data_IF_046927488611
#
_entry.id   IF_046927488611
#
_cell.length_a   1.000
_cell.length_b   1.000
_cell.length_c   1.000
_cell.angle_alpha   90.00
_cell.angle_beta   90.00
_cell.angle_gamma   90.00
#
_symmetry.space_group_name_H-M   'P 1'
#
loop_
_entity.id
_entity.type
_entity.pdbx_description
1 polymer ?
#
# COMPACT_ATOMS: atom_id res chain seq x y z
N UNK A 1 -9.15 56.04 -20.04
CA UNK A 1 -7.88 56.48 -19.53
C UNK A 1 -7.49 55.40 -18.05
N UNK A 2 -7.95 55.74 -17.19
CA UNK A 2 -7.90 54.37 -16.01
C UNK A 2 -7.13 53.16 -16.16
N UNK A 3 -7.98 52.40 -17.32
CA UNK A 3 -7.22 51.00 -18.01
C UNK A 3 -5.44 51.04 -17.88
N UNK A 4 -5.34 52.02 -18.58
CA UNK A 4 -3.69 52.21 -19.37
C UNK A 4 -3.25 52.47 -18.00
N UNK A 5 -3.39 52.68 -16.89
CA UNK A 5 -2.59 53.43 -15.90
C UNK A 5 -2.65 52.54 -15.24
N UNK A 6 -3.53 51.35 -14.65
CA UNK A 6 -3.31 50.62 -14.13
C UNK A 6 -2.37 49.15 -14.93
N UNK A 7 -2.56 49.44 -15.93
CA UNK A 7 -1.95 48.04 -16.66
C UNK A 7 -0.48 48.75 -16.48
N UNK A 8 0.06 49.90 -16.61
CA UNK A 8 1.10 50.39 -16.67
C UNK A 8 1.80 50.20 -15.28
N UNK A 9 1.05 50.40 -14.11
CA UNK A 9 1.27 50.07 -13.04
C UNK A 9 1.73 48.86 -12.34
N UNK A 10 0.64 47.96 -13.10
CA UNK A 10 0.99 46.48 -12.59
C UNK A 10 2.13 46.11 -13.47
N UNK A 11 2.26 46.48 -14.54
CA UNK A 11 4.21 46.11 -15.32
C UNK A 11 5.07 46.80 -14.48
N UNK A 12 4.97 47.85 -13.62
CA UNK A 12 6.16 48.77 -12.85
C UNK A 12 6.30 47.84 -11.76
N UNK A 13 5.24 47.32 -11.26
CA UNK A 13 5.45 46.67 -10.56
C UNK A 13 5.77 45.24 -10.06
N UNK A 14 5.50 44.53 -11.44
CA UNK A 14 6.27 43.35 -11.84
C UNK A 14 8.12 43.55 -12.18
N UNK A 15 8.22 44.37 -12.87
CA UNK A 15 9.47 44.51 -13.28
C UNK A 15 10.18 45.13 -12.52
N UNK A 16 9.87 45.94 -11.10
CA UNK A 16 10.68 46.23 -9.71
C UNK A 16 10.97 44.78 -8.90
N UNK A 17 9.80 43.44 -9.36
CA UNK A 17 9.70 42.39 -8.75
C UNK A 17 11.34 41.40 -9.35
N UNK A 18 11.40 41.52 -10.48
CA UNK A 18 11.82 40.45 -11.41
C UNK A 18 13.68 41.61 -10.95
N UNK A 19 13.39 42.67 -10.72
CA UNK A 19 14.35 43.35 -10.93
C UNK A 19 15.40 42.86 -9.41
N UNK A 20 13.98 42.98 -8.06
CA UNK A 20 14.66 42.26 -6.88
C UNK A 20 15.16 40.84 -6.81
N UNK A 21 14.34 40.43 -7.87
CA UNK A 21 14.67 38.90 -7.60
C UNK A 21 15.82 38.37 -8.64
N UNK A 22 16.24 39.55 -9.39
CA UNK A 22 17.70 38.70 -9.65
C UNK A 22 18.92 39.76 -9.46
N UNK A 23 18.71 40.92 -8.64
CA UNK A 23 19.88 40.56 -7.87
C UNK A 23 19.61 40.24 -6.53
N UNK A 24 19.07 39.09 -6.19
CA UNK A 24 19.02 38.16 -4.82
C UNK A 24 18.85 36.63 -5.47
N UNK A 25 18.99 36.73 -6.40
CA UNK A 25 19.15 35.22 -7.05
C UNK A 25 19.27 34.19 -5.70
N UNK A 26 20.39 33.82 -5.53
CA UNK A 26 21.13 33.46 -4.84
C UNK A 26 20.31 33.08 -3.63
N UNK A 27 19.53 33.81 -2.79
CA UNK A 27 18.61 34.12 -1.58
C UNK A 27 17.55 33.35 -2.35
N UNK A 28 17.01 33.81 -3.77
CA UNK A 28 15.47 32.86 -4.38
C UNK A 28 15.61 31.32 -4.32
N UNK A 29 16.74 31.02 -5.10
CA UNK A 29 17.20 29.65 -4.75
C UNK A 29 16.77 28.64 -3.27
N UNK A 30 17.62 29.41 -2.90
CA UNK A 30 17.69 29.02 -1.35
C UNK A 30 15.93 28.87 -0.49
N UNK A 31 15.12 30.13 -0.76
CA UNK A 31 13.93 30.28 -0.60
C UNK A 31 12.87 29.35 -1.58
N UNK A 32 13.28 28.67 -2.31
CA UNK A 32 12.52 28.19 -3.02
C UNK A 32 12.99 26.60 -2.32
N UNK A 33 14.06 26.49 -2.00
CA UNK A 33 14.41 24.98 -1.55
C UNK A 33 13.71 24.52 -0.33
N UNK A 34 13.65 25.59 0.60
CA UNK A 34 13.35 25.59 1.78
C UNK A 34 11.70 25.62 1.89
N UNK A 35 11.06 26.32 1.05
CA UNK A 35 10.01 26.18 0.80
C UNK A 35 9.15 24.91 0.41
N UNK A 36 9.97 24.38 -1.05
CA UNK A 36 9.50 23.16 -1.15
C UNK A 36 10.21 22.16 0.00
N UNK A 37 11.10 21.97 0.94
CA UNK A 37 11.06 20.99 1.60
C UNK A 37 9.99 21.30 2.94
N UNK A 38 9.28 22.59 3.12
CA UNK A 38 8.18 22.61 3.96
C UNK A 38 7.13 22.28 3.00
N UNK A 39 6.31 22.23 1.91
CA UNK A 39 5.75 21.81 1.69
C UNK A 39 5.86 20.26 1.41
N UNK A 40 6.72 19.62 1.39
CA UNK A 40 7.20 18.28 1.41
C UNK A 40 6.76 17.61 2.93
N UNK A 41 6.93 18.41 3.99
CA UNK A 41 6.92 17.81 5.33
C UNK A 41 5.66 17.98 5.81
N UNK A 42 4.68 18.56 4.78
CA UNK A 42 3.47 19.16 5.03
C UNK A 42 2.16 17.97 4.53
N UNK A 43 2.86 17.34 2.85
CA UNK A 43 2.07 16.49 2.73
C UNK A 43 2.46 15.35 3.15
N UNK A 44 3.56 15.22 3.59
CA UNK A 44 4.23 13.59 4.02
C UNK A 44 3.47 13.48 5.69
N UNK A 45 3.26 14.53 6.82
CA UNK A 45 2.23 14.66 7.76
C UNK A 45 1.14 14.00 7.15
N UNK A 46 0.55 15.04 6.38
CA UNK A 46 -1.23 14.90 5.84
C UNK A 46 -1.28 13.61 5.31
N UNK A 47 -0.33 13.27 4.46
CA UNK A 47 -0.94 11.21 4.03
C UNK A 47 -0.39 10.51 4.88
N UNK A 48 0.85 10.91 5.89
CA UNK A 48 0.94 9.75 6.52
C UNK A 48 -0.04 9.16 7.51
N UNK A 49 -0.74 10.47 8.12
CA UNK A 49 -2.24 10.43 8.94
C UNK A 49 -2.79 9.96 8.54
N UNK A 50 -3.31 10.49 7.57
CA UNK A 50 -4.44 9.79 6.35
C UNK A 50 -4.58 8.28 6.36
N UNK A 51 -3.33 8.33 5.44
CA UNK A 51 -3.04 6.77 5.10
C UNK A 51 -2.83 5.53 6.60
N UNK A 52 -2.33 6.28 7.70
CA UNK A 52 -1.84 5.30 8.68
C UNK A 52 -0.51 4.72 9.15
N UNK A 53 0.16 5.00 7.73
CA UNK A 53 2.01 4.55 7.21
C UNK A 53 2.46 5.25 7.20
N UNK A 54 3.69 5.16 6.95
CA UNK A 54 5.09 6.58 5.98
C UNK A 54 5.17 6.73 5.16
N UNK A 55 4.43 7.42 4.25
CA UNK A 55 4.13 7.67 2.62
C UNK A 55 4.66 8.68 2.32
N UNK A 56 6.09 8.77 1.41
CA UNK A 56 6.63 9.78 0.91
C UNK A 56 6.24 9.67 -0.28
N UNK A 57 6.23 11.43 -0.06
CA UNK A 57 5.33 12.41 -1.23
C UNK A 57 6.44 13.43 -2.01
N UNK A 58 5.71 13.47 -3.41
CA UNK A 58 6.84 14.40 -4.12
C UNK A 58 7.07 13.41 -5.57
N UNK A 59 7.53 14.28 -6.44
CA UNK A 59 8.66 13.50 -7.66
C UNK A 59 9.67 13.88 -7.39
N UNK A 60 10.54 14.09 -6.47
CA UNK A 60 12.01 13.95 -6.26
C UNK A 60 12.09 12.72 -5.63
N UNK A 61 13.52 12.14 -5.50
CA UNK A 61 13.87 11.43 -4.29
C UNK A 61 14.39 11.95 -2.82
N UNK A 62 14.82 13.40 -2.93
CA UNK A 62 14.75 13.92 -2.02
C UNK A 62 13.93 14.41 -1.19
N UNK A 63 13.66 14.47 0.07
CA UNK A 63 12.56 15.69 1.19
C UNK A 63 12.05 16.81 0.55
N UNK A 64 11.51 16.39 -0.95
CA UNK A 64 11.16 18.16 -1.54
C UNK A 64 10.09 17.69 -2.27
N UNK A 65 9.23 19.25 -2.34
CA UNK A 65 7.89 19.29 -3.35
C UNK A 65 8.43 20.10 -4.27
N UNK A 66 9.10 20.69 -5.50
CA UNK A 66 9.19 21.41 -6.06
C UNK A 66 8.11 22.68 -6.24
N UNK A 67 7.11 22.30 -6.50
CA UNK A 67 5.70 22.93 -6.71
C UNK A 67 5.21 23.51 -5.57
N UNK A 68 5.38 23.46 -4.60
CA UNK A 68 5.56 24.51 -3.53
C UNK A 68 6.32 25.75 -3.84
N UNK A 69 7.65 25.73 -3.66
CA UNK A 69 8.64 26.60 -4.11
C UNK A 69 8.32 27.66 -5.08
N UNK A 70 8.16 26.99 -6.59
CA UNK A 70 7.63 27.56 -7.43
C UNK A 70 6.48 27.74 -7.36
N UNK A 71 5.25 27.74 -6.87
CA UNK A 71 4.36 28.30 -6.82
C UNK A 71 4.58 29.69 -5.62
N UNK A 72 4.85 29.51 -4.49
CA UNK A 72 5.30 30.26 -3.55
C UNK A 72 6.39 31.76 -4.79
N UNK A 73 6.96 31.40 -5.08
CA UNK A 73 7.72 32.54 -5.79
C UNK A 73 7.30 32.79 -6.58
N UNK A 74 6.38 32.42 -7.97
CA UNK A 74 5.57 32.74 -8.89
C UNK A 74 4.65 33.77 -8.19
N UNK A 75 4.34 33.47 -7.25
CA UNK A 75 3.23 34.15 -6.72
C UNK A 75 3.57 35.45 -5.98
N UNK A 76 4.85 35.08 -5.32
CA UNK A 76 5.85 36.69 -4.78
C UNK A 76 5.94 37.50 -6.18
N UNK A 77 7.09 36.86 -7.43
CA UNK A 77 7.11 37.57 -8.34
C UNK A 77 5.50 38.03 -8.63
N UNK A 78 4.40 38.18 -8.97
CA UNK A 78 3.28 38.63 -9.66
C UNK A 78 2.71 39.75 -8.98
N UNK A 79 2.65 39.08 -7.43
CA UNK A 79 1.69 39.45 -6.64
C UNK A 79 2.59 40.35 -5.11
N UNK A 80 3.68 40.83 -5.22
CA UNK A 80 4.34 40.48 -4.18
C UNK A 80 4.53 42.51 -3.64
N UNK A 81 3.66 42.82 -4.46
CA UNK A 81 3.59 44.39 -4.65
C UNK A 81 2.23 44.84 -3.98
N UNK A 82 1.14 43.59 -4.06
CA UNK A 82 0.05 44.08 -3.75
C UNK A 82 -0.33 43.92 -2.34
N UNK A 83 -0.98 44.88 -2.04
CA UNK A 83 -1.04 45.20 -0.40
C UNK A 83 -2.25 44.56 0.26
N UNK A 84 -3.56 44.16 -0.70
CA UNK A 84 -4.62 43.63 -0.56
C UNK A 84 -4.63 41.92 -0.40
N UNK A 85 -4.81 41.14 0.86
CA UNK A 85 -4.38 40.24 0.36
C UNK A 85 -5.65 39.37 -0.11
N UNK A 86 -6.44 40.14 -0.07
CA UNK A 86 -7.77 39.39 -0.62
C UNK A 86 -7.45 39.28 -1.87
N UNK A 87 -6.96 40.38 -3.04
CA UNK A 87 -6.69 40.05 -3.94
C UNK A 87 -5.73 39.03 -4.07
N UNK A 88 -4.54 39.49 -3.32
CA UNK A 88 -3.84 37.90 -3.00
C UNK A 88 -4.26 36.82 -2.65
N UNK A 89 -5.12 36.61 -2.34
CA UNK A 89 -5.86 35.46 -2.08
C UNK A 89 -6.53 34.72 -3.39
N UNK A 90 -7.14 35.81 -4.14
CA UNK A 90 -7.76 35.41 -4.96
C UNK A 90 -7.18 35.34 -6.33
N UNK A 91 -5.92 35.75 -6.35
CA UNK A 91 -5.31 35.70 -7.98
C UNK A 91 -4.16 34.60 -7.36
N UNK A 92 -3.70 35.02 -6.57
CA UNK A 92 -2.80 33.53 -5.82
C UNK A 92 -3.17 32.61 -6.15
N UNK A 93 -4.86 32.31 -5.91
CA UNK A 93 -5.27 30.74 -5.82
C UNK A 93 -5.23 30.34 -7.46
N UNK A 94 -5.87 31.58 -8.13
CA UNK A 94 -6.09 30.95 -9.46
C UNK A 94 -4.47 30.41 -10.31
N UNK A 95 -3.30 31.54 -10.04
CA UNK A 95 -2.40 31.15 -10.13
C UNK A 95 -1.69 29.52 -9.63
N UNK A 96 -1.99 29.45 -8.28
CA UNK A 96 -0.93 28.11 -7.61
C UNK A 96 -2.16 26.62 -8.39
N UNK A 97 -3.45 27.43 -9.02
CA UNK A 97 -4.46 25.87 -9.64
C UNK A 97 -3.67 26.09 -11.26
N UNK A 98 -3.49 26.89 -11.56
CA UNK A 98 -2.87 26.90 -13.11
C UNK A 98 -1.51 26.32 -13.31
N UNK A 99 -0.64 26.15 -11.89
CA UNK A 99 0.35 26.14 -11.80
C UNK A 99 0.50 24.49 -11.58
N UNK A 100 -0.47 23.98 -10.50
CA UNK A 100 -1.18 22.47 -9.99
C UNK A 100 -1.72 21.48 -11.62
N UNK A 101 -2.44 22.60 -11.81
CA UNK A 101 -3.32 21.81 -13.51
C UNK A 101 -1.89 21.50 -14.11
N UNK A 102 -1.26 22.49 -14.83
CA UNK A 102 -0.18 22.21 -15.92
C UNK A 102 0.42 21.10 -15.33
N UNK A 103 1.13 21.21 -14.18
CA UNK A 103 2.27 20.46 -13.35
C UNK A 103 1.55 18.91 -13.65
N UNK A 104 0.58 18.73 -13.24
CA UNK A 104 0.05 17.40 -12.75
C UNK A 104 -0.46 16.79 -14.00
N UNK A 105 -1.02 17.60 -15.44
CA UNK A 105 -1.10 17.13 -16.79
C UNK A 105 0.61 16.87 -17.45
N UNK A 106 1.34 17.57 -17.29
CA UNK A 106 2.54 17.07 -17.28
C UNK A 106 3.06 16.06 -17.11
N UNK A 107 3.17 15.80 -15.88
CA UNK A 107 3.61 14.90 -14.95
C UNK A 107 2.80 13.61 -15.51
N UNK A 108 1.34 13.51 -15.92
CA UNK A 108 0.76 12.34 -15.81
C UNK A 108 0.91 12.32 -17.78
N UNK A 109 1.15 13.06 -18.34
CA UNK A 109 0.86 12.75 -19.99
C UNK A 109 2.58 11.70 -20.13
N UNK A 110 4.01 12.46 -19.17
CA UNK A 110 5.05 12.14 -19.14
C UNK A 110 4.75 10.63 -18.42
N UNK A 111 4.47 10.58 -17.48
CA UNK A 111 5.24 9.19 -16.94
C UNK A 111 3.73 8.12 -16.50
N UNK A 112 1.98 8.58 -17.19
CA UNK A 112 0.99 8.02 -17.10
C UNK A 112 1.15 7.26 -15.43
N UNK A 113 1.65 8.02 -14.31
CA UNK A 113 1.25 8.13 -13.32
C UNK A 113 0.12 9.69 -12.81
N UNK A 114 -0.46 9.47 -12.02
CA UNK A 114 -0.91 10.72 -11.18
C UNK A 114 -0.13 10.64 -9.62
N UNK A 115 0.04 11.89 -9.24
CA UNK A 115 1.26 12.30 -8.15
C UNK A 115 0.17 12.86 -6.95
N UNK A 116 -1.09 13.45 -6.90
CA UNK A 116 -2.41 13.74 -6.79
C UNK A 116 -3.55 13.23 -7.32
N UNK A 117 -4.42 12.69 -6.51
CA UNK A 117 -5.76 12.73 -6.85
C UNK A 117 -7.02 13.53 -5.91
N UNK A 118 -7.86 14.29 -6.96
CA UNK A 118 -8.75 15.11 -6.37
C UNK A 118 -10.22 14.27 -6.15
N UNK A 119 -10.49 13.09 -7.25
CA UNK A 119 -11.19 13.00 -8.17
C UNK A 119 -12.69 12.88 -6.83
N UNK A 120 -11.90 12.35 -5.62
CA UNK A 120 -13.44 12.27 -4.33
C UNK A 120 -13.79 13.76 -4.01
N UNK A 121 -13.18 14.50 -4.91
CA UNK A 121 -13.87 16.05 -4.26
C UNK A 121 -14.26 16.45 -5.26
N UNK A 122 -15.60 17.46 -5.01
CA UNK A 122 -16.68 18.02 -5.41
C UNK A 122 -16.13 18.96 -6.78
N UNK A 123 -16.84 19.17 -7.58
CA UNK A 123 -16.21 20.21 -8.61
C UNK A 123 -14.70 19.89 -9.01
N UNK A 124 -14.13 18.84 -8.89
CA UNK A 124 -12.90 18.69 -8.89
C UNK A 124 -12.64 18.67 -10.91
N UNK A 125 -11.28 19.07 -11.31
CA UNK A 125 -11.30 18.62 -12.86
C UNK A 125 -10.55 18.04 -13.19
N UNK A 126 -10.64 17.10 -13.75
CA UNK A 126 -10.12 15.65 -13.93
C UNK A 126 -9.61 14.68 -12.82
N UNK A 127 -9.69 15.38 -11.63
CA UNK A 127 -9.36 14.64 -10.09
C UNK A 127 -7.97 15.30 -10.32
N UNK A 128 -7.00 16.55 -10.71
CA UNK A 128 -6.03 17.16 -11.39
C UNK A 128 -6.05 18.45 -10.04
N UNK A 129 -7.13 19.34 -9.89
CA UNK A 129 -7.76 20.40 -9.66
C UNK A 129 -8.79 20.24 -8.74
N UNK A 130 -9.20 21.03 -7.73
CA UNK A 130 -10.31 21.05 -6.87
C UNK A 130 -10.65 22.58 -5.86
N UNK A 131 -12.06 23.18 -6.15
CA UNK A 131 -12.03 23.99 -5.70
C UNK A 131 -11.38 24.69 -3.98
N UNK A 132 -11.10 23.48 -2.88
CA UNK A 132 -10.97 23.16 -1.66
C UNK A 132 -8.93 22.91 -1.82
N UNK A 133 -8.76 22.29 -2.97
CA UNK A 133 -7.23 23.10 -2.71
C UNK A 133 -6.64 24.47 -3.13
N UNK A 134 -7.49 24.78 -4.58
CA UNK A 134 -7.41 26.14 -4.79
C UNK A 134 -7.33 27.48 -3.16
N UNK A 135 -8.18 26.80 -2.58
CA UNK A 135 -8.71 27.57 -1.55
C UNK A 135 -6.94 27.81 -0.68
N UNK A 136 -6.87 26.63 -0.12
CA UNK A 136 -5.40 26.33 0.68
C UNK A 136 -4.56 26.47 0.02
N UNK A 137 -4.51 27.12 -1.46
CA UNK A 137 -3.14 27.53 -2.45
C UNK A 137 -3.60 29.13 -1.71
N UNK A 138 -4.50 29.50 -2.48
CA UNK A 138 -5.31 31.24 -2.15
C UNK A 138 -4.46 31.11 -0.58
N UNK A 139 -4.70 30.68 0.43
CA UNK A 139 -3.92 30.96 1.79
C UNK A 139 -2.52 31.28 1.74
N UNK A 140 -2.10 30.20 1.14
CA UNK A 140 -0.40 29.99 0.91
C UNK A 140 -0.19 30.86 0.44
N UNK A 141 -0.75 31.15 -0.83
CA UNK A 141 -0.29 32.42 -1.25
C UNK A 141 -0.31 34.00 -1.01
N UNK A 142 -1.18 34.42 -0.17
CA UNK A 142 -1.43 35.39 0.95
C UNK A 142 -0.40 34.99 1.96
N UNK A 143 0.03 34.02 3.09
CA UNK A 143 1.39 33.65 3.61
C UNK A 143 2.69 33.27 2.80
N UNK A 144 2.79 33.43 1.99
CA UNK A 144 3.86 33.59 0.67
C UNK A 144 4.61 35.13 0.62
N UNK A 145 3.80 35.50 0.23
CA UNK A 145 3.92 36.94 -0.28
C UNK A 145 4.19 38.13 1.10
N UNK A 146 3.75 37.83 2.01
CA UNK A 146 3.46 38.78 3.25
C UNK A 146 4.26 38.40 4.16
N UNK A 147 4.46 36.89 4.31
CA UNK A 147 5.25 36.36 5.34
C UNK A 147 6.62 35.86 4.94
N UNK A 148 6.58 34.62 4.49
CA UNK A 148 7.86 33.72 4.33
C UNK A 148 8.51 33.87 3.33
N UNK A 149 8.30 34.98 2.24
CA UNK A 149 9.56 35.19 1.16
C UNK A 149 10.13 36.22 1.68
N UNK A 150 9.28 37.01 2.26
CA UNK A 150 10.14 38.70 3.02
C UNK A 150 11.14 38.03 4.06
N UNK A 151 10.20 37.25 5.03
CA UNK A 151 10.83 36.71 6.28
C UNK A 151 12.52 36.22 5.85
N UNK A 152 12.18 35.33 4.76
CA UNK A 152 13.38 34.62 4.46
C UNK A 152 14.71 34.90 3.75
N UNK A 153 13.83 36.47 3.22
CA UNK A 153 14.73 37.07 2.40
C UNK A 153 15.67 38.24 3.25
N UNK A 154 14.99 38.64 4.64
CA UNK A 154 15.12 39.55 5.62
C UNK A 154 16.49 38.27 6.70
N UNK A 155 15.80 36.88 6.47
CA UNK A 155 17.42 36.42 7.38
C UNK A 155 18.11 36.07 6.21
N UNK A 156 18.24 35.49 5.03
CA UNK A 156 19.03 35.67 4.25
C UNK A 156 20.18 37.01 4.13
N UNK A 157 20.05 37.86 4.00
CA UNK A 157 20.65 39.09 4.32
C UNK A 157 21.28 39.30 4.89
N UNK A 158 21.16 38.66 6.45
CA UNK A 158 22.15 38.72 7.61
C UNK A 158 23.94 38.11 6.89
N UNK A 159 23.77 36.95 6.31
CA UNK A 159 24.80 36.25 5.92
C UNK A 159 25.27 36.88 4.90
N UNK A 160 26.87 36.79 4.30
CA UNK A 160 28.00 37.13 3.37
C UNK A 160 27.28 36.68 1.67
N UNK A 161 27.21 37.54 0.88
CA UNK A 161 27.20 37.47 -0.66
C UNK A 161 27.74 35.65 -0.91
N UNK A 162 28.97 36.10 -0.42
CA UNK A 162 29.56 34.65 -1.03
C UNK A 162 28.79 33.78 -0.39
N UNK A 163 28.40 33.54 1.15
CA UNK A 163 28.12 32.48 1.78
C UNK A 163 27.03 32.00 1.06
N UNK A 164 26.06 32.40 1.10
CA UNK A 164 24.76 32.56 0.46
C UNK A 164 24.88 32.08 -1.45
N UNK A 165 25.61 32.45 -2.24
CA UNK A 165 26.26 32.12 -3.23
C UNK A 165 26.61 30.65 -3.40
N UNK A 166 27.65 30.19 -2.22
CA UNK A 166 28.15 28.97 -2.50
C UNK A 166 26.86 27.64 -2.08
N UNK A 167 25.58 28.19 -0.61
CA UNK A 167 24.79 27.33 -0.55
C UNK A 167 23.98 27.40 -1.57
N UNK A 168 23.40 28.12 -2.54
CA UNK A 168 22.52 27.82 -3.70
C UNK A 168 22.86 27.45 -4.72
N UNK A 169 24.65 27.21 -4.81
CA UNK A 169 25.30 26.70 -5.80
C UNK A 169 25.29 25.26 -5.82
N UNK A 170 25.32 24.39 -3.83
CA UNK A 170 24.88 22.90 -3.71
C UNK A 170 23.72 22.99 -4.08
N UNK A 171 22.58 23.62 -3.38
CA UNK A 171 21.40 23.62 -3.11
C UNK A 171 21.04 23.28 -4.74
N UNK A 172 21.15 24.03 -6.23
CA UNK A 172 20.76 23.30 -7.20
C UNK A 172 21.64 22.77 -7.74
N UNK A 173 22.90 22.55 -7.40
CA UNK A 173 23.61 20.77 -8.11
C UNK A 173 22.80 19.77 -7.28
N UNK A 174 22.26 19.45 -6.03
CA UNK A 174 21.64 18.81 -5.36
C UNK A 174 19.67 18.21 -6.32
N UNK A 175 19.22 19.78 -6.46
CA UNK A 175 17.84 19.30 -7.19
C UNK A 175 18.17 19.05 -8.54
N UNK A 176 19.47 19.51 -9.21
CA UNK A 176 19.67 18.66 -10.88
C UNK A 176 19.74 17.22 -10.62
N UNK A 177 21.10 16.91 -9.56
CA UNK A 177 21.04 15.18 -9.51
C UNK A 177 19.91 14.36 -9.21
N UNK A 178 19.56 14.94 -8.41
CA UNK A 178 18.16 14.41 -7.79
C UNK A 178 16.66 14.00 -8.95
N UNK A 179 16.59 15.66 -9.49
CA UNK A 179 15.56 15.86 -10.64
C UNK A 179 16.04 14.56 -12.30
N UNK A 180 17.77 14.41 -12.67
CA UNK A 180 18.49 13.50 -13.66
C UNK A 180 17.66 12.18 -12.82
N UNK A 181 18.06 11.94 -11.75
CA UNK A 181 17.83 10.45 -11.02
C UNK A 181 16.36 10.37 -11.11
N UNK A 182 15.36 11.20 -10.59
CA UNK A 182 14.01 11.43 -10.33
C UNK A 182 13.33 10.83 -11.96
N UNK A 183 14.26 11.69 -12.89
CA UNK A 183 13.54 11.53 -14.53
C UNK A 183 14.66 10.19 -14.78
N UNK A 184 15.40 9.31 -14.61
CA UNK A 184 15.76 8.32 -15.08
C UNK A 184 14.98 6.90 -14.52
N UNK A 185 14.47 7.18 -13.35
CA UNK A 185 14.06 6.31 -12.07
C UNK A 185 12.77 5.84 -13.10
N UNK A 186 11.95 7.29 -12.88
CA UNK A 186 10.38 7.32 -13.45
C UNK A 186 9.88 7.09 -14.94
N UNK A 187 11.01 7.13 -15.58
CA UNK A 187 11.13 6.86 -16.96
C UNK A 187 10.97 6.06 -17.99
N UNK A 188 10.17 5.61 -19.19
CA UNK A 188 9.18 4.44 -19.21
C UNK A 188 10.36 3.37 -19.32
N UNK A 189 11.33 3.53 -19.85
CA UNK A 189 12.75 2.28 -19.51
C UNK A 189 12.81 1.87 -18.44
N UNK A 190 13.16 2.38 -17.31
CA UNK A 190 13.52 1.92 -16.25
C UNK A 190 12.10 1.00 -15.35
N UNK A 191 10.96 1.70 -15.30
CA UNK A 191 9.81 0.79 -14.74
C UNK A 191 9.42 -0.47 -15.63
N UNK A 192 9.33 -0.43 -17.05
CA UNK A 192 9.20 -1.90 -17.82
C UNK A 192 10.10 -3.12 -17.29
N UNK A 193 11.67 -2.33 -17.64
CA UNK A 193 12.34 -3.37 -16.79
C UNK A 193 12.42 -3.92 -15.22
N UNK A 194 11.86 -3.25 -14.53
CA UNK A 194 11.74 -3.80 -12.57
C UNK A 194 10.41 -3.96 -12.70
N UNK A 195 9.65 -3.89 -13.66
CA UNK A 195 8.56 -4.85 -14.02
C UNK A 195 8.48 -6.22 -14.51
N UNK A 196 9.16 -5.91 -15.89
CA UNK A 196 9.42 -7.27 -16.34
C UNK A 196 10.03 -8.34 -15.69
N UNK A 197 11.55 -7.53 -14.43
CA UNK A 197 12.39 -8.48 -13.80
C UNK A 197 11.33 -9.17 -12.43
N UNK A 198 10.47 -8.30 -11.81
CA UNK A 198 9.71 -8.56 -10.93
C UNK A 198 8.75 -9.66 -10.67
N UNK A 199 7.84 -9.55 -12.27
CA UNK A 199 7.01 -10.56 -13.00
C UNK A 199 7.77 -11.89 -13.19
N UNK A 200 8.69 -11.84 -13.78
CA UNK A 200 9.87 -12.92 -13.96
C UNK A 200 9.93 -14.09 -12.63
N UNK A 201 10.43 -12.87 -11.37
CA UNK A 201 10.54 -12.86 -10.08
C UNK A 201 9.83 -14.03 -9.59
N UNK A 202 7.80 -12.93 -9.87
CA UNK A 202 7.05 -14.01 -9.43
C UNK A 202 6.86 -15.45 -9.71
N UNK A 203 6.74 -15.04 -11.33
CA UNK A 203 6.78 -16.82 -11.86
C UNK A 203 7.71 -17.97 -11.70
N UNK A 204 8.47 -17.36 -11.02
CA UNK A 204 9.84 -18.38 -10.73
C UNK A 204 9.17 -18.96 -9.40
N UNK A 205 8.69 -17.77 -8.28
CA UNK A 205 8.55 -18.12 -6.99
C UNK A 205 7.11 -18.85 -7.09
N UNK A 206 6.14 -18.47 -8.16
CA UNK A 206 4.93 -19.39 -8.16
C UNK A 206 4.81 -20.74 -8.88
N UNK A 207 6.01 -21.15 -9.80
CA UNK A 207 6.44 -22.01 -10.40
C UNK A 207 7.30 -23.39 -9.04
N UNK A 208 7.76 -22.30 -8.22
CA UNK A 208 8.72 -23.07 -7.02
C UNK A 208 7.28 -23.70 -6.22
N UNK A 209 6.54 -23.00 -6.10
CA UNK A 209 5.47 -23.29 -4.96
C UNK A 209 4.66 -24.22 -5.69
N UNK A 210 4.21 -24.09 -6.28
CA UNK A 210 3.35 -24.86 -7.07
C UNK A 210 4.03 -26.42 -7.39
N UNK A 211 5.14 -26.85 -7.93
CA UNK A 211 6.26 -27.62 -7.31
C UNK A 211 6.29 -28.48 -6.42
N UNK A 212 6.59 -27.95 -5.40
CA UNK A 212 6.48 -27.99 -3.94
C UNK A 212 5.00 -28.45 -3.41
N UNK A 213 3.97 -27.53 -3.97
CA UNK A 213 2.05 -28.17 -3.47
C UNK A 213 2.33 -29.55 -4.37
N UNK A 214 2.65 -30.12 -5.57
CA UNK A 214 2.61 -31.00 -6.24
C UNK A 214 2.67 -32.09 -5.52
N UNK A 215 4.32 -32.01 -4.97
CA UNK A 215 4.58 -32.70 -3.88
C UNK A 215 4.67 -33.40 -2.95
N UNK A 216 4.13 -32.43 -2.46
CA UNK A 216 3.22 -32.63 -1.05
C UNK A 216 2.07 -33.01 -0.63
N UNK A 217 0.99 -32.94 -1.84
CA UNK A 217 -0.27 -33.38 -2.33
C UNK A 217 0.23 -34.63 -2.92
N UNK A 218 0.97 -34.84 -3.58
CA UNK A 218 1.79 -36.62 -4.31
C UNK A 218 2.03 -37.18 -3.01
N UNK A 219 2.61 -36.45 -2.30
CA UNK A 219 2.87 -37.35 -0.72
C UNK A 219 2.15 -37.75 0.09
N UNK A 220 1.05 -36.94 0.95
CA UNK A 220 -0.28 -36.94 1.38
C UNK A 220 -0.72 -37.88 0.35
N UNK A 221 -1.34 -38.17 -0.42
CA UNK A 221 -1.99 -39.10 -1.14
C UNK A 221 -1.44 -40.44 -0.88
N UNK A 222 -0.34 -41.03 -1.78
CA UNK A 222 0.52 -41.84 -1.11
C UNK A 222 0.22 -42.41 0.01
N UNK A 223 0.36 -41.28 0.96
CA UNK A 223 0.41 -42.08 2.90
C UNK A 223 -1.55 -42.25 2.70
N UNK A 224 -2.39 -41.53 2.47
CA UNK A 224 -3.28 -41.75 2.63
C UNK A 224 -3.93 -43.03 1.87
N UNK A 225 -3.95 -43.68 0.96
CA UNK A 225 -3.62 -44.61 0.46
C UNK A 225 -2.79 -45.99 0.76
N UNK A 226 -1.74 -45.64 1.52
CA UNK A 226 -1.01 -46.92 2.31
C UNK A 226 -1.76 -46.68 3.50
N UNK A 227 -2.68 -45.68 4.29
CA UNK A 227 -3.50 -45.56 4.86
C UNK A 227 -4.69 -46.47 4.93
N UNK A 228 -5.05 -45.73 4.23
CA UNK A 228 -6.36 -46.84 3.91
C UNK A 228 -5.97 -48.41 3.13
N UNK A 229 -5.47 -48.87 2.85
CA UNK A 229 -4.83 -50.24 2.39
C UNK A 229 -4.57 -50.86 3.68
N UNK A 230 -3.61 -50.12 4.66
CA UNK A 230 -3.82 -50.76 6.27
C UNK A 230 -5.21 -51.01 6.46
N UNK A 231 -5.82 -50.47 6.70
CA UNK A 231 -7.60 -49.95 7.61
C UNK A 231 -8.37 -51.11 6.63
N UNK A 232 -7.94 -51.25 5.59
CA UNK A 232 -8.95 -52.44 4.86
C UNK A 232 -8.77 -53.62 5.50
N UNK A 233 -6.92 -53.85 5.13
CA UNK A 233 -6.57 -54.63 5.56
C UNK A 233 -6.86 -55.49 7.12
N UNK A 234 -6.56 -54.76 7.95
CA UNK A 234 -7.25 -54.51 9.92
C UNK A 234 -8.46 -55.61 9.80
N UNK A 235 -9.07 -54.20 8.97
CA UNK A 235 -10.85 -54.65 9.05
C UNK A 235 -11.17 -55.86 8.57
N UNK A 236 -10.57 -56.55 7.35
CA UNK A 236 -10.54 -57.96 6.58
C UNK A 236 -10.23 -59.30 7.81
N UNK A 237 -9.02 -58.82 8.58
CA UNK A 237 -8.69 -59.64 9.43
C UNK A 237 -9.82 -59.44 10.57
N UNK A 238 -10.05 -58.50 10.99
CA UNK A 238 -11.31 -58.10 11.97
C UNK A 238 -12.63 -59.10 11.57
N UNK A 239 -12.97 -59.14 10.40
CA UNK A 239 -13.90 -59.77 10.16
C UNK A 239 -13.77 -61.45 10.12
N UNK A 240 -12.65 -61.83 9.37
CA UNK A 240 -12.28 -63.12 9.75
C UNK A 240 -12.08 -63.88 10.84
N UNK A 241 -11.84 -63.01 12.20
CA UNK A 241 -11.52 -63.37 13.09
C UNK A 241 -12.85 -63.85 13.78
N UNK A 242 -14.04 -62.51 13.81
CA UNK A 242 -15.45 -62.83 14.14
C UNK A 242 -15.66 -63.92 13.54
N UNK A 243 -15.91 -63.80 12.28
CA UNK A 243 -16.44 -65.23 11.59
C UNK A 243 -15.97 -66.56 12.05
N UNK A 244 -14.56 -66.87 12.56
CA UNK A 244 -13.93 -67.92 12.90
C UNK A 244 -14.35 -67.94 14.70
N UNK A 245 -14.21 -66.62 15.01
CA UNK A 245 -15.25 -67.10 16.35
C UNK A 245 -16.64 -67.74 16.46
N UNK A 246 -17.27 -66.59 15.87
CA UNK A 246 -18.41 -67.13 15.39
C UNK A 246 -18.82 -68.50 14.96
N UNK A 247 -18.40 -69.14 14.01
CA UNK A 247 -17.96 -70.77 13.78
C UNK A 247 -17.69 -71.42 14.88
N UNK A 248 -17.03 -71.00 15.84
CA UNK A 248 -16.32 -72.15 17.17
C UNK A 248 -17.87 -71.54 18.11
N UNK A 249 -18.31 -70.32 18.37
CA UNK A 249 -19.42 -70.48 19.49
C UNK A 249 -20.34 -71.50 18.85
N UNK A 250 -20.84 -71.57 17.22
CA UNK A 250 -21.72 -72.21 16.81
C UNK A 250 -21.43 -73.98 17.08
N UNK A 251 -20.48 -74.45 16.82
CA UNK A 251 -19.84 -76.21 17.46
C UNK A 251 -19.78 -75.81 18.69
N UNK A 252 -19.64 -74.93 19.86
CA UNK A 252 -19.51 -75.59 21.03
C UNK A 252 -21.05 -75.43 21.18
N UNK A 253 -22.10 -74.87 20.90
CA UNK A 253 -23.41 -74.37 21.03
C UNK A 253 -23.80 -76.24 20.54
N UNK A 254 -23.44 -76.35 19.32
CA UNK A 254 -24.33 -77.78 19.02
C UNK A 254 -23.65 -78.70 20.06
N UNK A 255 -22.53 -78.90 20.47
CA UNK A 255 -21.98 -79.78 21.60
C UNK A 255 -22.50 -79.77 22.64
N UNK A 256 -23.13 -78.58 23.21
CA UNK A 256 -23.75 -78.06 24.71
C UNK A 256 -25.38 -79.11 24.27
N UNK A 257 -25.73 -78.89 23.50
CA UNK A 257 -26.73 -79.30 22.95
C UNK A 257 -27.29 -80.88 22.88
N UNK A 258 -26.10 -81.21 22.10
CA UNK A 258 -25.78 -82.72 22.48
C UNK A 258 -25.57 -83.49 23.36
N UNK A 259 -24.69 -82.75 24.26
CA UNK A 259 -24.18 -83.34 25.81
C UNK A 259 -25.87 -82.94 26.61
N UNK A 260 -26.60 -82.24 26.31
CA UNK A 260 -27.55 -81.75 26.67
C UNK A 260 -28.85 -83.43 26.64
N UNK A 261 -28.78 -83.45 26.04
CA UNK A 261 -30.03 -84.89 25.47
C UNK A 261 -28.84 -86.11 25.51
N UNK A 262 -28.26 -86.16 25.84
CA UNK A 262 -27.42 -87.33 26.46
C UNK A 262 -27.74 -87.34 28.10
N UNK A 263 -27.98 -86.69 28.37
CA UNK A 263 -27.94 -86.54 29.80
C UNK A 263 -29.16 -86.25 30.08
N UNK A 264 -30.12 -85.72 29.39
CA UNK A 264 -31.43 -85.88 29.42
C UNK A 264 -32.03 -87.11 29.40
N UNK A 265 -31.47 -87.81 28.15
CA UNK A 265 -31.84 -89.36 27.87
C UNK A 265 -30.99 -90.05 28.80
N UNK A 266 -29.78 -90.06 29.80
CA UNK A 266 -29.58 -90.92 30.60
C UNK A 266 -30.31 -90.59 32.04
N UNK A 267 -31.09 -89.58 32.16
CA UNK A 267 -31.57 -89.25 33.79
C UNK A 267 -32.73 -90.00 33.54
N UNK A 268 -33.88 -89.77 32.31
CA UNK A 268 -34.82 -90.41 31.96
C UNK A 268 -34.97 -91.80 32.10
N UNK A 269 -33.52 -92.76 31.68
CA UNK A 269 -33.08 -93.97 31.48
C UNK A 269 -33.35 -94.32 33.29
N UNK A 270 -32.37 -93.49 33.91
CA UNK A 270 -32.13 -93.68 35.53
C UNK A 270 -34.02 -93.83 36.03
N UNK A 271 -34.56 -93.14 35.71
CA UNK A 271 -36.10 -92.07 36.27
C UNK A 271 -37.04 -93.92 35.83
N UNK A 272 -36.88 -94.24 35.21
CA UNK A 272 -37.65 -95.47 34.13
C UNK A 272 -37.24 -97.05 35.03
N UNK A 273 -36.25 -96.75 36.09
CA UNK A 273 -35.47 -97.87 36.30
C UNK A 273 -35.55 -97.74 38.28
N UNK A 274 -36.26 -96.38 38.73
CA UNK A 274 -36.52 -96.34 40.05
C UNK A 274 -38.07 -96.41 40.57
N UNK A 275 -38.39 -97.19 42.03
CA UNK A 275 -39.30 -97.43 42.24
C UNK A 275 -40.52 -95.90 42.37
N UNK A 276 -41.98 -95.83 42.20
CA UNK A 276 -42.69 -94.72 42.20
C UNK A 276 -42.80 -93.95 43.41
N UNK A 277 -42.00 -94.27 44.54
CA UNK A 277 -41.90 -93.11 45.93
C UNK A 277 -40.77 -92.28 45.67
N UNK A 278 -40.11 -91.78 44.76
CA UNK A 278 -38.84 -91.30 44.62
C UNK A 278 -38.89 -89.70 44.09
N UNK A 279 -38.35 -88.48 44.55
CA UNK A 279 -38.81 -87.30 45.09
C UNK A 279 -37.90 -86.92 43.90
N UNK A 280 -38.56 -86.15 42.98
CA UNK A 280 -37.63 -85.66 41.93
C UNK A 280 -37.19 -84.14 41.68
N UNK A 281 -38.36 -83.13 42.32
CA UNK A 281 -38.02 -81.93 42.44
C UNK A 281 -37.64 -81.07 43.64
N UNK A 282 -36.91 -80.96 44.14
CA UNK A 282 -36.37 -79.78 44.98
C UNK A 282 -35.60 -78.68 44.43
#
# INVERSE_FOLDING_TARGET
MSTMTETLRTLFALDKNIEVFVQHLPQMVIIFALISFGGWVYETIYCSVVEGEFTKRGFLFGPTCPIYGIGALAVWLVLGQISNPIIVFIIGAVLATVIEYSTGLFLERRFKKKWWDYSMFKFNLHGRICPQASAVFGAFSVTSVFVLVPTMLNILMIFSKHTVSVVAFIVVTLYFLDTVASLLWNGPTTHHKVEAAAQDASMKVEEVAQNASQKVSAAAQNASQKANEAAQKANAAAQNATLIATKKAQQVSQKVQVTKQKLDDTTQKVRDRLPGSFPWDN
#
